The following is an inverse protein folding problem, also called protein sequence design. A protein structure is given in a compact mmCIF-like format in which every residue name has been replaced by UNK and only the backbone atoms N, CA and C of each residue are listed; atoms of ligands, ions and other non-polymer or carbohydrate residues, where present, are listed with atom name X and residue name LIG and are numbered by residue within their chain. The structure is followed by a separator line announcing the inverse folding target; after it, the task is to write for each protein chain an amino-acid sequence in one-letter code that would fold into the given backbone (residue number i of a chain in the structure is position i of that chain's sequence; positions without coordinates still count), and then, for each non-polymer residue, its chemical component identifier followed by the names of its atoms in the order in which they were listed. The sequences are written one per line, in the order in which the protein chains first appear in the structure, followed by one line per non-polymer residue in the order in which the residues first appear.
data_IF_492198910763
#
_entry.id   IF_492198910763
#
_cell.length_a   1.000
_cell.length_b   1.000
_cell.length_c   1.000
_cell.angle_alpha   90.00
_cell.angle_beta   90.00
_cell.angle_gamma   90.00
#
_symmetry.space_group_name_H-M   'P 1'
#
loop_
_entity.id
_entity.type
_entity.pdbx_description
1 polymer ?
#
# COMPACT_ATOMS: atom_id res chain seq x y z
N UNK A 1 8.09 -11.72 -22.50
CA UNK A 1 7.33 -12.80 -21.19
C UNK A 1 7.83 -12.63 -20.08
N UNK A 2 7.90 -12.52 -18.76
CA UNK A 2 7.95 -12.04 -17.54
C UNK A 2 7.58 -12.97 -16.95
N UNK A 3 8.61 -13.91 -16.35
CA UNK A 3 8.24 -15.14 -15.34
C UNK A 3 8.82 -14.72 -14.08
N UNK A 4 7.93 -14.74 -13.18
CA UNK A 4 8.04 -14.26 -11.47
C UNK A 4 8.54 -15.65 -10.80
N UNK A 5 9.35 -15.48 -9.76
CA UNK A 5 9.72 -16.49 -9.07
C UNK A 5 9.32 -15.85 -7.82
N UNK A 6 8.69 -16.97 -6.83
CA UNK A 6 7.90 -16.22 -5.31
C UNK A 6 9.11 -16.95 -4.22
N UNK A 7 9.83 -17.09 -3.63
CA UNK A 7 10.74 -17.43 -2.68
C UNK A 7 9.33 -17.74 -0.96
N UNK A 8 8.94 -16.71 -0.75
CA UNK A 8 7.48 -16.88 -0.01
C UNK A 8 6.83 -16.03 -0.27
N UNK A 9 5.56 -16.44 0.30
CA UNK A 9 4.05 -15.97 0.45
C UNK A 9 3.51 -16.46 2.04
N UNK A 10 3.18 -15.05 2.64
CA UNK A 10 2.41 -14.64 4.04
C UNK A 10 1.25 -14.83 3.80
N UNK A 11 0.09 -15.22 4.77
CA UNK A 11 -1.24 -15.20 4.75
C UNK A 11 -1.23 -13.64 5.65
N UNK A 12 -1.54 -12.35 4.77
CA UNK A 12 -2.29 -11.35 5.17
C UNK A 12 -3.62 -11.99 5.60
N UNK A 13 -4.13 -11.23 6.32
CA UNK A 13 -5.78 -11.73 6.67
C UNK A 13 -6.86 -11.57 5.46
N UNK A 14 -6.57 -13.14 4.92
CA UNK A 14 -7.09 -13.23 3.90
C UNK A 14 -8.67 -12.99 3.50
N UNK A 15 -9.19 -12.77 4.84
CA UNK A 15 -11.21 -12.48 5.16
C UNK A 15 -10.91 -10.60 4.56
N UNK A 16 -10.09 -9.92 4.78
CA UNK A 16 -10.22 -8.43 4.31
C UNK A 16 -10.01 -8.56 3.12
N UNK A 17 -8.89 -9.27 2.38
CA UNK A 17 -9.30 -9.19 0.89
C UNK A 17 -10.50 -9.40 0.39
N UNK A 18 -10.92 -10.50 0.55
CA UNK A 18 -12.06 -10.81 0.06
C UNK A 18 -13.36 -10.02 0.37
N UNK A 19 -13.23 -9.25 1.42
CA UNK A 19 -14.26 -8.65 2.18
C UNK A 19 -14.35 -7.00 1.75
N UNK A 20 -12.97 -6.68 1.28
CA UNK A 20 -12.82 -5.51 0.54
C UNK A 20 -12.79 -5.86 -1.16
N UNK A 21 -13.07 -6.72 -1.64
CA UNK A 21 -13.03 -7.28 -2.96
C UNK A 21 -11.67 -6.53 -3.66
N UNK A 22 -10.69 -6.37 -3.12
CA UNK A 22 -8.92 -5.93 -3.90
C UNK A 22 -9.02 -6.54 -4.57
N UNK A 23 -9.51 -7.78 -5.08
CA UNK A 23 -9.13 -8.83 -6.07
C UNK A 23 -9.91 -8.34 -7.37
N UNK A 24 -10.80 -8.04 -7.46
CA UNK A 24 -11.47 -7.10 -8.16
C UNK A 24 -11.38 -5.68 -9.20
N UNK A 25 -10.88 -5.84 -10.54
CA UNK A 25 -10.42 -4.60 -10.70
C UNK A 25 -11.40 -3.47 -11.46
N UNK A 26 -12.52 -4.12 -11.59
CA UNK A 26 -14.39 -2.98 -11.95
C UNK A 26 -14.50 -2.57 -10.59
N UNK A 27 -14.21 -2.41 -9.24
CA UNK A 27 -13.58 -2.00 -8.12
C UNK A 27 -12.49 -0.95 -7.64
N UNK A 28 -11.66 -0.97 -8.83
CA UNK A 28 -10.63 -0.24 -8.31
C UNK A 28 -10.83 1.46 -8.62
N UNK A 29 -10.66 2.02 -8.13
CA UNK A 29 -10.53 3.88 -8.01
C UNK A 29 -9.18 4.39 -8.73
N UNK A 30 -9.20 5.19 -9.77
CA UNK A 30 -8.04 5.54 -10.26
C UNK A 30 -7.21 5.98 -8.62
N UNK A 31 -5.60 6.02 -9.18
CA UNK A 31 -5.02 6.45 -8.11
C UNK A 31 -5.14 7.78 -7.67
N UNK A 32 -5.31 8.44 -8.60
CA UNK A 32 -5.67 10.38 -8.21
C UNK A 32 -6.44 10.45 -7.32
N UNK A 33 -7.47 9.46 -6.82
CA UNK A 33 -8.75 9.48 -6.38
C UNK A 33 -8.17 9.34 -5.02
N UNK A 34 -7.01 8.36 -4.78
CA UNK A 34 -6.85 8.04 -3.55
C UNK A 34 -5.84 8.87 -2.60
N UNK A 35 -6.38 8.79 -1.14
CA UNK A 35 -5.09 9.24 -0.50
C UNK A 35 -4.15 8.85 -0.18
N UNK A 36 -2.80 9.45 -0.50
CA UNK A 36 -1.53 8.71 -0.21
C UNK A 36 -1.47 8.49 1.26
N UNK A 37 -0.29 7.12 1.16
CA UNK A 37 0.04 6.53 2.59
C UNK A 37 0.13 7.18 3.89
N UNK A 38 1.19 8.67 3.50
CA UNK A 38 1.59 9.58 4.47
C UNK A 38 0.03 10.11 4.98
N UNK A 39 -0.83 10.69 3.81
CA UNK A 39 -1.89 11.63 4.29
C UNK A 39 -3.12 10.47 4.83
N UNK A 40 -2.78 9.61 4.66
CA UNK A 40 -3.71 8.30 5.39
C UNK A 40 -3.41 8.56 6.49
N UNK A 41 -1.99 7.92 7.20
CA UNK A 41 -1.24 8.21 8.38
C UNK A 41 -1.22 9.38 9.03
N UNK A 42 -1.28 10.50 8.77
CA UNK A 42 -1.23 11.87 9.30
C UNK A 42 -2.83 11.67 10.18
N UNK A 43 -4.13 11.43 9.02
CA UNK A 43 -5.12 11.55 9.48
C UNK A 43 -5.30 10.62 11.14
N UNK A 44 -4.65 9.15 10.81
CA UNK A 44 -5.11 8.25 12.13
C UNK A 44 -4.19 9.09 13.47
N UNK A 45 -3.31 9.86 12.81
CA UNK A 45 -2.22 10.33 13.93
C UNK A 45 -2.52 11.85 14.44
N UNK A 46 -3.73 12.37 14.03
CA UNK A 46 -4.33 14.02 14.44
C UNK A 46 -3.49 14.71 14.13
N UNK A 47 -2.69 14.61 13.31
CA UNK A 47 -1.77 15.46 12.37
C UNK A 47 -0.48 15.23 12.97
N UNK A 48 0.09 14.42 13.91
CA UNK A 48 1.38 14.58 14.56
C UNK A 48 1.97 13.33 13.77
N UNK A 49 1.89 13.33 12.52
CA UNK A 49 3.15 12.97 11.34
C UNK A 49 3.23 13.19 10.07
N UNK A 50 4.81 13.35 9.98
CA UNK A 50 5.11 14.56 8.55
C UNK A 50 4.75 13.20 7.34
N UNK A 51 3.49 13.70 7.36
CA UNK A 51 2.88 12.53 5.85
C UNK A 51 4.02 13.23 4.71
N UNK A 52 4.45 14.02 4.49
CA UNK A 52 5.00 14.72 3.33
C UNK A 52 6.67 14.10 3.17
N UNK A 53 6.84 13.63 4.44
CA UNK A 53 8.53 12.97 4.72
C UNK A 53 7.71 11.44 4.30
N UNK A 54 7.36 11.30 4.49
CA UNK A 54 7.00 9.89 4.39
C UNK A 54 6.71 9.41 3.12
N UNK A 55 5.89 10.17 2.99
CA UNK A 55 5.56 9.90 1.15
C UNK A 55 6.52 9.56 0.20
N UNK A 56 7.97 11.07 0.80
CA UNK A 56 9.57 11.03 -0.47
C UNK A 56 10.06 10.08 -0.11
N UNK A 57 10.43 9.48 1.23
CA UNK A 57 10.95 8.10 1.16
C UNK A 57 10.64 6.98 1.63
N UNK A 58 9.64 6.74 1.37
CA UNK A 58 8.53 5.61 1.38
C UNK A 58 9.19 4.57 -0.10
N UNK A 59 9.40 5.29 -1.69
CA UNK A 59 9.66 4.38 -2.92
C UNK A 59 11.09 3.82 -2.06
N UNK A 60 12.19 4.51 -1.88
CA UNK A 60 13.68 4.05 -1.39
C UNK A 60 13.47 3.11 -0.22
N UNK A 61 12.92 3.32 0.76
CA UNK A 61 12.78 2.54 1.85
C UNK A 61 11.88 0.75 1.51
N UNK A 62 11.02 1.03 0.23
CA UNK A 62 10.17 -0.45 0.17
C UNK A 62 11.29 -0.75 -0.78
N UNK A 63 12.16 -0.17 -1.37
CA UNK A 63 13.31 -1.13 -2.29
C UNK A 63 14.12 -1.16 -1.52
N UNK A 64 14.84 -0.98 -0.48
CA UNK A 64 15.66 -1.02 0.59
C UNK A 64 15.03 -2.06 1.61
N UNK A 65 14.06 -2.45 1.62
CA UNK A 65 13.65 -3.38 2.69
C UNK A 65 13.03 -4.35 2.28
N UNK A 66 12.31 -4.36 0.77
CA UNK A 66 11.42 -5.67 0.05
C UNK A 66 11.92 -5.87 -0.99
N UNK A 67 13.34 -5.44 -1.65
CA UNK A 67 14.15 -5.94 -2.47
C UNK A 67 15.84 -5.67 -2.04
#
# INVERSE_FOLDING_TARGET
MIVVHIDAAYFHCSKAIVRSALWDPARHLPREQLPSAGTMHAHLADGDFDAAAYDRELPKRTQDMLY
#
